data_IF_059994509009
#
_entry.id   IF_059994509009
#
_cell.length_a   1.000
_cell.length_b   1.000
_cell.length_c   1.000
_cell.angle_alpha   90.00
_cell.angle_beta   90.00
_cell.angle_gamma   90.00
#
_symmetry.space_group_name_H-M   'P 1'
#
loop_
_entity.id
_entity.type
_entity.pdbx_description
1 polymer ?
#
# COMPACT_ATOMS: atom_id res chain seq x y z
N UNK A 1 1.59 23.31 -0.27
CA UNK A 1 0.46 22.31 -0.54
C UNK A 1 1.04 20.55 -0.93
N UNK A 2 2.93 20.43 -0.73
CA UNK A 2 3.29 19.19 -1.59
C UNK A 2 3.16 18.34 -0.06
N UNK A 3 2.96 18.85 1.16
CA UNK A 3 3.27 17.59 2.55
C UNK A 3 1.78 17.12 2.36
N UNK A 4 0.18 18.03 2.66
CA UNK A 4 -0.78 17.35 1.98
C UNK A 4 -0.66 16.36 0.82
N UNK A 5 -0.24 16.57 0.00
CA UNK A 5 -0.06 15.47 -0.96
C UNK A 5 0.25 14.20 -0.68
N UNK A 6 1.62 14.24 0.24
CA UNK A 6 2.24 13.16 1.03
C UNK A 6 1.51 12.58 1.94
N UNK A 7 0.51 13.18 3.01
CA UNK A 7 0.25 12.46 3.62
C UNK A 7 -1.18 11.52 2.68
N UNK A 8 -2.09 12.26 1.89
CA UNK A 8 -3.31 11.39 0.72
C UNK A 8 -2.39 10.01 0.21
N UNK A 9 -0.93 10.15 0.38
CA UNK A 9 -0.13 8.85 -0.48
C UNK A 9 -0.04 7.77 0.86
N UNK A 10 0.39 8.66 1.76
CA UNK A 10 0.31 7.44 3.01
C UNK A 10 -1.15 6.60 3.21
N UNK A 11 -2.34 7.61 3.34
CA UNK A 11 -2.99 7.15 3.53
C UNK A 11 -4.06 6.06 2.88
N UNK A 12 -3.62 5.99 1.37
CA UNK A 12 -3.46 5.20 0.00
C UNK A 12 -2.84 4.19 0.64
N UNK A 13 -1.38 4.48 1.23
CA UNK A 13 -0.97 3.09 1.29
C UNK A 13 -1.08 2.31 2.86
N UNK A 14 -1.54 3.21 3.44
CA UNK A 14 -2.09 2.46 4.46
C UNK A 14 -3.41 1.59 4.48
N UNK A 15 -4.33 2.12 3.66
CA UNK A 15 -5.49 1.12 2.75
C UNK A 15 -5.43 -0.16 1.99
N UNK A 16 -4.32 0.26 1.09
CA UNK A 16 -3.44 -0.89 0.27
C UNK A 16 -2.84 -1.72 1.58
N UNK A 17 -2.38 -1.95 2.40
CA UNK A 17 -1.79 -2.85 3.39
C UNK A 17 -3.05 -3.05 4.14
N UNK A 18 -4.39 -2.66 4.93
CA UNK A 18 -5.26 -3.40 4.98
C UNK A 18 -6.03 -4.54 4.24
N UNK A 19 -5.90 -4.15 2.69
CA UNK A 19 -6.48 -4.75 2.07
C UNK A 19 -5.28 -6.23 1.45
N UNK A 20 -3.88 -5.81 1.50
CA UNK A 20 -2.75 -6.84 1.46
C UNK A 20 -2.96 -7.79 2.74
N UNK A 21 -3.04 -7.39 3.66
CA UNK A 21 -3.53 -8.10 4.86
C UNK A 21 -4.03 -9.17 4.78
N UNK A 22 -5.72 -8.72 4.26
CA UNK A 22 -7.39 -9.31 4.76
C UNK A 22 -7.46 -10.14 3.40
N UNK A 23 -6.88 -9.55 2.27
CA UNK A 23 -7.14 -10.33 0.78
C UNK A 23 -6.23 -11.73 0.64
N UNK A 24 -5.06 -12.00 0.48
CA UNK A 24 -4.17 -13.30 0.44
C UNK A 24 -4.75 -14.05 1.81
N UNK A 25 -4.86 -13.15 2.58
CA UNK A 25 -4.71 -14.31 4.34
C UNK A 25 -6.51 -14.94 3.91
N UNK A 26 -7.06 -13.98 3.26
CA UNK A 26 -8.80 -14.90 3.13
C UNK A 26 -8.76 -16.21 1.84
N UNK A 27 -7.82 -15.30 1.20
CA UNK A 27 -7.91 -16.12 -0.06
C UNK A 27 -6.76 -17.73 0.18
N UNK A 28 -6.19 -17.45 1.28
CA UNK A 28 -5.66 -19.08 1.92
C UNK A 28 -6.63 -20.04 2.91
N UNK A 29 -7.61 -19.35 3.26
CA UNK A 29 -8.76 -19.87 3.86
C UNK A 29 -9.52 -20.69 2.99
N UNK A 30 -9.74 -19.79 1.73
CA UNK A 30 -11.09 -20.04 0.72
C UNK A 30 -10.22 -21.23 -0.20
N UNK A 31 -8.80 -21.46 -0.02
CA UNK A 31 -7.99 -22.12 -0.84
C UNK A 31 -7.94 -21.78 -2.42
N UNK A 32 -8.41 -20.03 -2.99
CA UNK A 32 -8.13 -19.76 -3.73
C UNK A 32 -6.68 -18.96 -4.42
N UNK A 33 -6.20 -19.42 -5.44
CA UNK A 33 -4.82 -19.36 -5.43
C UNK A 33 -4.70 -17.65 -6.38
N UNK A 34 -5.68 -17.35 -6.72
CA UNK A 34 -6.23 -16.06 -7.68
C UNK A 34 -6.12 -14.86 -6.45
N UNK A 35 -6.57 -15.07 -5.17
CA UNK A 35 -6.66 -14.33 -4.02
C UNK A 35 -5.17 -14.45 -3.67
N UNK A 36 -4.80 -15.58 -3.24
CA UNK A 36 -3.30 -15.42 -3.11
C UNK A 36 -2.28 -14.93 -3.88
N UNK A 37 -2.38 -15.23 -5.39
CA UNK A 37 -1.25 -14.41 -6.15
C UNK A 37 -1.38 -12.92 -6.08
N UNK A 38 -2.98 -12.11 -5.66
CA UNK A 38 -2.93 -11.08 -5.67
C UNK A 38 -2.13 -10.24 -4.08
N UNK A 39 -1.56 -10.96 -3.63
CA UNK A 39 -0.30 -10.39 -3.09
C UNK A 39 0.66 -10.01 -2.87
N UNK A 40 1.26 -10.16 -4.12
CA UNK A 40 2.76 -9.53 -4.68
C UNK A 40 2.03 -8.52 -5.34
N UNK A 41 1.08 -7.88 -6.60
CA UNK A 41 0.75 -7.09 -6.59
C UNK A 41 0.99 -5.91 -6.13
N UNK A 42 -0.40 -6.23 -4.73
CA UNK A 42 -0.64 -5.33 -3.80
C UNK A 42 0.86 -4.71 -2.98
N UNK A 43 1.61 -5.54 -2.35
CA UNK A 43 3.23 -5.37 -1.74
C UNK A 43 3.90 -3.70 -2.97
N UNK A 44 3.50 -4.39 -4.32
CA UNK A 44 4.00 -3.52 -4.89
C UNK A 44 3.80 -2.09 -5.09
N UNK A 45 2.70 -2.30 -5.05
CA UNK A 45 1.66 -0.58 -5.13
C UNK A 45 1.91 -0.18 -3.72
N UNK A 46 1.73 -1.20 -2.58
CA UNK A 46 2.11 -0.32 -1.34
C UNK A 46 3.37 0.64 -0.89
N UNK A 47 4.04 -0.47 -1.55
CA UNK A 47 5.77 -0.11 -1.86
C UNK A 47 5.73 1.23 -2.19
N UNK A 48 5.24 1.21 -4.03
CA UNK A 48 5.44 2.58 -4.62
C UNK A 48 4.64 3.89 -3.85
N UNK A 49 3.15 3.97 -3.57
CA UNK A 49 2.97 4.96 -2.23
C UNK A 49 3.36 5.02 -0.93
N UNK A 50 4.04 4.45 -0.11
CA UNK A 50 5.06 4.54 0.77
C UNK A 50 6.47 5.57 0.12
N UNK A 51 7.07 4.38 -1.06
CA UNK A 51 8.24 5.77 -1.87
C UNK A 51 7.59 6.87 -1.96
N UNK A 52 6.61 7.04 -3.15
CA UNK A 52 5.96 8.43 -3.19
C UNK A 52 5.54 9.10 -2.19
N UNK A 53 4.77 8.87 -0.59
CA UNK A 53 4.70 9.45 0.37
C UNK A 53 6.03 9.98 1.12
N UNK A 54 7.18 8.97 1.48
CA UNK A 54 8.03 9.38 1.87
C UNK A 54 8.95 10.47 0.74
N UNK A 55 9.18 10.60 -0.34
CA UNK A 55 9.81 11.57 -0.88
C UNK A 55 9.17 13.34 -1.04
N UNK A 56 7.91 12.63 -0.87
CA UNK A 56 7.14 14.12 -0.82
C UNK A 56 7.16 14.99 0.60
N UNK A 57 7.07 13.89 1.44
CA UNK A 57 7.54 14.38 2.85
C UNK A 57 8.38 15.16 3.36
N UNK A 58 9.63 14.40 2.80
CA UNK A 58 11.11 14.77 2.63
C UNK A 58 11.39 15.89 2.32
N UNK A 59 10.90 16.04 0.96
CA UNK A 59 11.12 17.50 0.01
C UNK A 59 10.37 18.37 1.12
N UNK A 60 9.44 18.66 1.76
CA UNK A 60 8.90 19.10 2.24
C UNK A 60 9.37 19.69 3.72
N UNK A 61 9.96 18.77 4.58
CA UNK A 61 10.45 19.07 5.93
C UNK A 61 11.93 19.42 5.78
N UNK A 62 12.89 18.26 5.01
CA UNK A 62 14.05 18.61 4.93
C UNK A 62 14.70 19.89 4.04
#
# INVERSE_FOLDING_TARGET
MIPELGQWCMVLALLLAGIQAIVPMAGSYLGDEALMRSARPLAYGQCLFLLVAFLLLTQSFV
#
